data_IF_894433833720
#
_entry.id   IF_894433833720
#
_cell.length_a   1.000
_cell.length_b   1.000
_cell.length_c   1.000
_cell.angle_alpha   90.00
_cell.angle_beta   90.00
_cell.angle_gamma   90.00
#
_symmetry.space_group_name_H-M   'P 1'
#
loop_
_entity.id
_entity.type
_entity.pdbx_description
1 polymer ?
#
# COMPACT_ATOMS: atom_id res chain seq x y z
N UNK A 1 30.87 -22.85 -9.48
CA UNK A 1 30.15 -21.66 -9.97
C UNK A 1 29.40 -21.43 -8.84
N UNK A 2 29.70 -19.69 -8.52
CA UNK A 2 29.64 -19.52 -7.14
C UNK A 2 28.22 -18.61 -7.66
N UNK A 3 27.13 -18.74 -6.68
CA UNK A 3 26.08 -17.99 -7.06
C UNK A 3 25.94 -16.41 -6.09
N UNK A 4 26.07 -15.57 -7.26
CA UNK A 4 25.86 -14.07 -5.99
C UNK A 4 24.06 -14.05 -6.21
N UNK A 5 23.80 -13.43 -5.61
CA UNK A 5 22.70 -12.86 -5.25
C UNK A 5 22.44 -12.10 -4.50
N UNK A 6 22.70 -11.10 -4.15
CA UNK A 6 22.39 -9.67 -3.49
C UNK A 6 20.93 -9.23 -3.96
N UNK A 7 20.25 -9.79 -2.76
CA UNK A 7 18.66 -8.88 -2.66
C UNK A 7 18.82 -8.05 -1.94
N UNK A 8 19.69 -6.66 -1.95
CA UNK A 8 19.35 -5.84 -1.21
C UNK A 8 17.94 -5.21 -1.06
N UNK A 9 17.24 -5.39 -0.51
CA UNK A 9 15.79 -4.94 0.13
C UNK A 9 16.22 -3.53 -0.06
N UNK A 10 15.82 -2.38 -0.62
CA UNK A 10 16.09 -1.15 -0.62
C UNK A 10 14.95 -0.44 0.26
N UNK A 11 14.81 -0.65 1.23
CA UNK A 11 13.95 0.10 2.22
C UNK A 11 13.76 1.16 1.12
N UNK A 12 12.71 1.55 1.45
CA UNK A 12 11.77 2.63 0.79
C UNK A 12 12.17 4.02 1.06
N UNK A 13 12.07 5.20 0.14
CA UNK A 13 12.43 6.21 0.50
C UNK A 13 11.76 6.73 2.28
N UNK A 14 12.82 6.72 3.13
CA UNK A 14 11.91 7.85 4.30
C UNK A 14 10.95 8.67 3.96
N UNK A 15 9.76 8.75 4.22
CA UNK A 15 8.54 9.95 3.77
C UNK A 15 9.25 11.21 4.56
N UNK A 16 9.24 12.14 3.21
CA UNK A 16 9.31 12.85 3.57
C UNK A 16 8.54 13.92 4.50
N UNK A 17 8.59 13.82 5.85
CA UNK A 17 7.52 14.46 6.79
C UNK A 17 7.49 16.20 6.20
N UNK A 18 6.79 16.59 5.34
CA UNK A 18 6.24 17.81 4.92
C UNK A 18 5.09 18.74 5.50
N UNK A 19 4.83 18.47 6.75
CA UNK A 19 3.64 19.91 7.08
C UNK A 19 2.54 18.90 7.90
N UNK A 20 1.89 19.59 9.04
CA UNK A 20 0.39 18.84 9.32
C UNK A 20 -0.68 17.65 8.40
N UNK A 21 0.06 17.01 7.71
CA UNK A 21 -1.00 16.31 6.87
C UNK A 21 -1.40 14.49 7.20
N UNK A 22 -1.90 14.32 6.66
CA UNK A 22 -2.48 13.05 6.88
C UNK A 22 -1.34 12.02 6.19
N UNK A 23 -1.45 11.12 6.81
CA UNK A 23 -0.28 10.15 6.34
C UNK A 23 -1.09 8.84 5.95
N UNK A 24 -0.59 7.65 4.77
CA UNK A 24 -1.51 6.92 4.78
C UNK A 24 -0.57 5.63 4.37
N UNK A 25 -0.80 4.48 5.73
CA UNK A 25 0.20 3.52 5.51
C UNK A 25 -0.48 2.32 4.90
N UNK A 26 0.16 2.10 3.75
CA UNK A 26 -0.74 0.80 2.83
C UNK A 26 0.36 -0.33 2.74
N UNK A 27 -0.07 -1.71 2.69
CA UNK A 27 0.33 -2.88 2.43
C UNK A 27 -0.38 -3.70 1.56
N UNK A 28 0.19 -4.76 0.78
CA UNK A 28 -0.75 -6.11 0.01
C UNK A 28 -0.06 -7.27 0.83
N UNK A 29 -1.53 -8.23 0.38
CA UNK A 29 -1.25 -9.70 0.60
C UNK A 29 -1.12 -10.33 -0.55
N UNK A 30 -0.47 -10.23 -1.31
CA UNK A 30 -0.94 -10.96 -3.14
C UNK A 30 -0.54 -12.69 -2.57
N UNK A 31 -1.29 -13.44 -3.60
CA UNK A 31 -1.04 -15.16 -3.89
C UNK A 31 -0.72 -15.50 -5.03
N UNK A 32 0.24 -16.16 -5.52
CA UNK A 32 0.79 -15.90 -6.89
C UNK A 32 -0.12 -17.02 -7.47
N UNK A 33 -0.43 -18.39 -6.76
CA UNK A 33 -1.00 -19.34 -7.35
C UNK A 33 -2.76 -18.91 -7.64
N UNK A 34 -3.28 -18.53 -6.75
CA UNK A 34 -4.98 -17.43 -6.63
C UNK A 34 -5.19 -16.79 -7.60
N UNK A 35 -3.92 -15.86 -7.83
CA UNK A 35 -4.52 -14.23 -8.44
C UNK A 35 -5.42 -13.35 -7.12
N UNK A 36 -5.11 -13.71 -6.04
CA UNK A 36 -5.93 -13.06 -4.96
C UNK A 36 -5.12 -12.37 -4.27
N UNK A 37 -5.13 -11.17 -4.01
CA UNK A 37 -4.91 -10.25 -3.32
C UNK A 37 -5.90 -9.53 -1.93
N UNK A 38 -4.97 -9.35 -0.97
CA UNK A 38 -5.15 -8.58 0.19
C UNK A 38 -5.15 -7.06 0.37
N UNK A 39 -6.16 -5.99 0.22
CA UNK A 39 -5.26 -4.76 0.25
C UNK A 39 -5.70 -4.11 1.68
N UNK A 40 -4.71 -3.71 2.65
CA UNK A 40 -4.51 -3.01 3.76
C UNK A 40 -4.08 -1.32 3.51
N UNK A 41 -4.44 -0.91 5.05
CA UNK A 41 -4.35 0.39 4.67
C UNK A 41 -4.68 1.28 5.94
N UNK A 42 -3.79 1.78 6.51
CA UNK A 42 -4.29 2.65 7.47
C UNK A 42 -3.75 4.13 7.98
N UNK A 43 -4.44 5.05 7.79
CA UNK A 43 -3.93 6.70 8.27
C UNK A 43 -3.47 7.28 9.20
N UNK A 44 -2.97 7.59 9.22
CA UNK A 44 -1.91 8.99 10.85
C UNK A 44 -1.88 10.12 10.39
N UNK A 45 -2.31 10.65 11.39
CA UNK A 45 -2.38 12.42 11.49
C UNK A 45 -3.24 13.24 12.53
N UNK A 46 -3.69 14.72 11.73
CA UNK A 46 -4.34 15.44 12.14
C UNK A 46 -5.56 15.32 11.31
N UNK A 47 -7.09 15.18 12.20
CA UNK A 47 -7.99 15.36 10.54
C UNK A 47 -8.91 13.38 10.52
N UNK A 48 -7.88 13.12 10.73
CA UNK A 48 -8.52 11.39 10.82
C UNK A 48 -9.94 10.77 10.95
N UNK A 49 -10.64 11.50 11.65
CA UNK A 49 -11.67 11.41 12.02
C UNK A 49 -12.99 10.52 11.16
N UNK A 50 -12.31 11.27 9.80
CA UNK A 50 -13.49 10.55 8.70
C UNK A 50 -12.43 9.32 7.84
N UNK A 51 -11.36 9.34 8.08
CA UNK A 51 -11.15 8.15 6.94
C UNK A 51 -10.67 6.96 7.91
N UNK A 52 -11.73 6.14 7.00
CA UNK A 52 -11.34 4.58 7.40
C UNK A 52 -10.40 4.36 6.60
N UNK A 53 -10.23 2.75 7.87
CA UNK A 53 -9.00 1.79 7.35
C UNK A 53 -9.71 1.30 5.95
N UNK A 54 -8.27 0.66 5.00
CA UNK A 54 -8.45 0.37 3.75
C UNK A 54 -8.79 -1.33 4.27
N UNK A 55 -9.60 -1.80 3.66
CA UNK A 55 -9.51 -3.53 4.20
C UNK A 55 -10.10 -3.71 2.51
N UNK A 56 -9.76 -4.16 1.75
CA UNK A 56 -10.43 -5.12 0.88
C UNK A 56 -9.45 -5.86 -0.12
N UNK A 57 -10.69 -6.77 -1.15
CA UNK A 57 -9.81 -8.22 -1.43
C UNK A 57 -10.01 -7.88 -2.90
N UNK A 58 -9.20 -8.48 -3.59
CA UNK A 58 -9.23 -8.57 -5.31
C UNK A 58 -8.93 -9.77 -5.90
N UNK A 59 -9.51 -9.84 -6.78
CA UNK A 59 -9.19 -11.71 -7.73
C UNK A 59 -8.31 -10.92 -9.03
N UNK A 60 -7.75 -11.90 -9.93
CA UNK A 60 -7.19 -12.28 -11.12
C UNK A 60 -6.16 -10.86 -10.68
N UNK A 61 -5.09 -10.79 -9.95
CA UNK A 61 -4.20 -9.77 -10.01
C UNK A 61 -2.85 -10.63 -10.41
N UNK A 62 -2.15 -10.00 -11.34
CA UNK A 62 -1.49 -10.90 -12.22
C UNK A 62 0.26 -10.16 -11.37
N UNK A 63 0.49 -9.33 -10.63
CA UNK A 63 1.56 -9.30 -9.61
C UNK A 63 1.47 -8.87 -8.43
N UNK A 64 2.72 -8.93 -7.79
CA UNK A 64 2.79 -8.24 -6.47
C UNK A 64 2.88 -6.84 -6.85
N UNK A 65 3.44 -6.39 -7.29
CA UNK A 65 3.78 -4.84 -7.92
C UNK A 65 1.92 -4.05 -8.25
N UNK A 66 1.02 -4.95 -9.05
CA UNK A 66 -0.04 -4.80 -9.36
C UNK A 66 -0.99 -4.33 -7.93
N UNK A 67 -0.52 -5.59 -7.02
CA UNK A 67 -1.17 -5.47 -5.78
C UNK A 67 -1.41 -3.97 -5.09
N UNK A 68 0.29 -3.65 -4.74
CA UNK A 68 1.03 -2.36 -4.21
C UNK A 68 0.20 -1.40 -5.36
N UNK A 69 0.06 -1.49 -6.34
CA UNK A 69 -0.54 -0.23 -7.14
C UNK A 69 -2.07 -0.07 -6.78
N UNK A 70 -2.83 -1.19 -6.56
CA UNK A 70 -4.17 -0.94 -6.31
C UNK A 70 -4.11 -0.65 -4.68
N UNK A 71 -3.77 -0.78 -3.53
CA UNK A 71 -2.96 -0.57 -2.02
C UNK A 71 -2.97 0.93 -2.42
N UNK A 72 -2.29 1.53 -3.11
CA UNK A 72 -2.05 2.53 -3.07
C UNK A 72 -2.63 3.63 -3.75
N UNK A 73 -3.53 3.30 -4.90
CA UNK A 73 -4.73 3.93 -5.27
C UNK A 73 -6.25 3.61 -4.59
N UNK A 74 -6.15 2.54 -3.82
CA UNK A 74 -7.14 2.69 -2.74
C UNK A 74 -7.08 3.96 -1.72
N UNK A 75 -6.05 4.20 -1.57
CA UNK A 75 -5.48 4.81 -0.69
C UNK A 75 -5.57 6.59 -0.52
N UNK A 76 -5.66 7.20 -2.08
CA UNK A 76 -5.63 8.37 -2.53
C UNK A 76 -7.24 8.40 -3.07
N UNK A 77 -7.74 7.19 -3.32
CA UNK A 77 -9.68 7.65 -3.40
C UNK A 77 -10.16 7.63 -2.07
N UNK A 78 -9.46 6.78 -1.50
CA UNK A 78 -10.17 7.17 0.28
C UNK A 78 -10.22 8.86 0.36
N UNK A 79 -8.68 9.22 0.52
CA UNK A 79 -8.56 10.45 0.68
C UNK A 79 -9.01 11.47 0.24
N UNK A 80 -9.56 10.81 -1.07
CA UNK A 80 -9.73 12.35 -1.85
C UNK A 80 -11.29 12.30 -2.21
N UNK A 81 -12.28 11.29 -1.29
CA UNK A 81 -13.49 11.71 -1.11
C UNK A 81 -14.29 12.58 0.02
N UNK A 82 -12.78 12.97 0.94
CA UNK A 82 -13.12 14.20 1.67
C UNK A 82 -13.16 15.29 1.16
N UNK A 83 -13.86 15.78 1.15
CA UNK A 83 -13.78 17.38 0.67
C UNK A 83 -14.51 18.88 1.58
#
# INVERSE_FOLDING_TARGET
MPHHTTSSLTKPPSALTTGPGVTCHVDDAWCPTTGLCGLGGIFTGTDISSLTTICKSHSCISSALMAEALAIRCAVMTAAVKR
#
